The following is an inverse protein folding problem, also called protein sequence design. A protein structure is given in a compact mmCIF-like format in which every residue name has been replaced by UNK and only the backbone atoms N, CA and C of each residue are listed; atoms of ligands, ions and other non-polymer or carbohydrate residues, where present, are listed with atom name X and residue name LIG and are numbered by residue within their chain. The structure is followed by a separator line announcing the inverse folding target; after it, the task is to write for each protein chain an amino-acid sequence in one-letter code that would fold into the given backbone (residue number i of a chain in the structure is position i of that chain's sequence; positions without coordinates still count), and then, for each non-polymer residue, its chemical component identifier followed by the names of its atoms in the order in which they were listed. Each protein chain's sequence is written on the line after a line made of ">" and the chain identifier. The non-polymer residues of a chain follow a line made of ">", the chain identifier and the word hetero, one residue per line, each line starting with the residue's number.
data_IF_512297852448
#
_entry.id   IF_512297852448
#
_cell.length_a   1.000
_cell.length_b   1.000
_cell.length_c   1.000
_cell.angle_alpha   90.00
_cell.angle_beta   90.00
_cell.angle_gamma   90.00
#
_symmetry.space_group_name_H-M   'P 1'
#
loop_
_entity.id
_entity.type
_entity.pdbx_description
1 polymer ?
#
# COMPACT_ATOMS: atom_id res chain seq x y z
N UNK A 1 20.43 7.41 -5.68
CA UNK A 1 19.00 7.68 -6.27
C UNK A 1 19.01 8.61 -7.44
N UNK A 2 18.19 8.23 -8.56
CA UNK A 2 17.93 9.09 -9.78
C UNK A 2 17.38 10.53 -9.26
N UNK A 3 17.95 11.61 -9.57
CA UNK A 3 17.11 13.07 -9.38
C UNK A 3 16.01 13.38 -9.86
N UNK A 4 15.41 12.47 -10.90
CA UNK A 4 13.73 12.05 -11.53
C UNK A 4 13.17 11.06 -10.31
N UNK A 5 13.41 9.99 -9.19
CA UNK A 5 12.28 9.43 -8.40
C UNK A 5 12.58 10.96 -7.19
N UNK A 6 13.05 11.36 -6.20
CA UNK A 6 13.27 12.24 -5.38
C UNK A 6 12.07 13.14 -5.74
N UNK A 7 12.30 13.68 -7.02
CA UNK A 7 10.68 14.64 -7.57
C UNK A 7 9.55 14.28 -7.21
N UNK A 8 9.66 12.56 -7.71
CA UNK A 8 8.39 11.81 -7.90
C UNK A 8 7.54 11.63 -6.29
N UNK A 9 8.66 11.50 -5.88
CA UNK A 9 8.12 11.14 -4.09
C UNK A 9 7.80 12.33 -3.20
N UNK A 10 8.72 13.65 -3.70
CA UNK A 10 8.03 14.87 -2.98
C UNK A 10 6.81 15.12 -3.56
N UNK A 11 6.67 15.10 -5.03
CA UNK A 11 5.59 15.89 -5.49
C UNK A 11 4.39 14.42 -4.97
N UNK A 12 4.77 13.33 -4.70
CA UNK A 12 3.36 12.95 -4.37
C UNK A 12 3.20 13.51 -2.96
N UNK A 13 4.11 13.67 -2.00
CA UNK A 13 3.70 13.65 -0.48
C UNK A 13 3.02 15.18 -0.24
N UNK A 14 3.78 16.33 -1.43
CA UNK A 14 3.12 17.12 -1.36
C UNK A 14 1.07 17.23 -2.20
N UNK A 15 1.46 16.43 -2.74
CA UNK A 15 -0.27 16.59 -3.36
C UNK A 15 -1.52 15.68 -2.18
N UNK A 16 -0.52 14.60 -1.22
CA UNK A 16 -0.89 14.44 -0.70
C UNK A 16 -1.20 14.75 1.04
N UNK A 17 -0.37 15.89 1.27
CA UNK A 17 -0.47 16.88 2.26
C UNK A 17 -1.56 18.03 2.30
N UNK A 18 -1.43 18.46 0.78
CA UNK A 18 -2.74 19.68 0.31
C UNK A 18 -4.16 18.62 0.09
N UNK A 19 -4.18 17.42 0.09
CA UNK A 19 -5.51 16.50 -0.18
C UNK A 19 -5.68 16.66 1.19
N UNK A 20 -5.22 16.64 2.50
CA UNK A 20 -5.03 16.35 3.91
C UNK A 20 -5.53 17.59 4.00
N UNK A 21 -4.58 18.91 3.86
CA UNK A 21 -5.24 20.26 4.34
C UNK A 21 -6.51 20.46 4.09
N UNK A 22 -6.75 20.25 2.71
CA UNK A 22 -8.19 20.69 2.06
C UNK A 22 -8.95 19.69 2.40
N UNK A 23 -8.71 18.78 2.92
CA UNK A 23 -10.38 18.07 3.61
C UNK A 23 -10.85 18.40 4.83
N UNK A 24 -12.17 19.49 4.12
CA UNK A 24 -12.64 20.32 5.57
C UNK A 24 -13.64 19.24 5.42
N UNK A 25 -13.58 19.22 7.13
CA UNK A 25 -14.13 17.86 7.68
C UNK A 25 -15.45 18.45 8.84
N UNK A 26 -14.83 20.36 8.65
CA UNK A 26 -15.43 21.09 9.93
C UNK A 26 -17.09 21.72 8.99
N UNK A 27 -16.67 21.73 8.02
CA UNK A 27 -17.68 22.26 7.24
C UNK A 27 -19.17 21.54 7.25
N UNK A 28 -18.67 20.49 6.47
CA UNK A 28 -19.72 19.35 6.39
C UNK A 28 -20.47 18.55 7.68
N UNK A 29 -20.12 18.92 8.88
CA UNK A 29 -20.87 18.51 9.96
C UNK A 29 -21.04 19.42 10.73
N UNK A 30 -20.87 21.25 10.47
CA UNK A 30 -21.98 21.94 10.84
C UNK A 30 -23.35 21.86 9.52
N UNK A 31 -23.06 21.93 8.57
CA UNK A 31 -24.20 21.52 7.37
C UNK A 31 -24.95 20.55 7.64
N UNK A 32 -24.29 19.27 8.01
CA UNK A 32 -24.92 18.24 8.76
C UNK A 32 -26.34 18.59 9.60
N UNK A 33 -25.00 19.17 10.90
CA UNK A 33 -26.33 18.90 11.61
C UNK A 33 -27.68 20.31 11.74
N UNK A 34 -27.38 21.40 10.90
CA UNK A 34 -28.13 22.37 10.69
C UNK A 34 -29.34 21.65 9.74
N UNK A 35 -29.16 21.05 9.11
CA UNK A 35 -30.03 19.68 7.93
C UNK A 35 -30.96 19.04 8.69
N UNK A 36 -30.24 18.26 10.03
CA UNK A 36 -30.64 17.31 10.68
C UNK A 36 -31.94 18.53 11.97
N UNK A 37 -31.13 19.87 12.30
CA UNK A 37 -32.21 20.42 12.71
C UNK A 37 -33.38 20.75 12.22
N UNK A 38 -33.04 21.51 10.87
CA UNK A 38 -34.58 21.45 10.21
C UNK A 38 -35.64 20.59 9.82
N UNK A 39 -35.02 19.17 9.72
CA UNK A 39 -35.59 18.09 9.69
C UNK A 39 -36.76 17.51 11.02
N UNK A 40 -35.91 17.07 12.18
CA UNK A 40 -36.45 17.07 13.43
C UNK A 40 -37.60 18.25 13.66
N UNK A 41 -37.53 19.51 13.54
CA UNK A 41 -38.58 20.76 13.16
C UNK A 41 -39.68 20.21 12.89
N UNK A 42 -39.12 20.07 11.18
CA UNK A 42 -40.68 19.55 10.46
C UNK A 42 -41.28 18.33 10.62
N UNK A 43 -40.38 16.98 11.35
CA UNK A 43 -40.62 16.11 12.01
C UNK A 43 -41.94 16.22 13.23
N UNK A 44 -41.11 16.78 14.12
CA UNK A 44 -41.65 17.81 14.84
C UNK A 44 -43.34 18.77 14.79
N UNK A 45 -43.36 19.17 13.92
CA UNK A 45 -44.68 19.68 13.73
C UNK A 45 -45.66 18.75 13.00
N UNK A 46 -45.36 17.88 12.15
CA UNK A 46 -46.14 16.49 11.69
C UNK A 46 -46.76 16.00 12.67
N UNK A 47 -45.86 15.59 13.46
CA UNK A 47 -46.81 14.71 14.82
C UNK A 47 -47.16 15.33 15.27
N UNK A 48 -47.43 16.85 15.73
CA UNK A 48 -48.34 17.70 16.56
C UNK A 48 -49.39 17.77 15.49
N UNK A 49 -49.24 18.09 14.45
CA UNK A 49 -50.58 17.72 13.79
C UNK A 49 -51.21 17.01 13.41
N UNK A 50 -50.82 15.74 12.79
CA UNK A 50 -51.16 14.23 13.35
C UNK A 50 -52.06 13.97 14.47
N UNK A 51 -51.47 14.60 15.86
CA UNK A 51 -52.97 14.68 16.89
C UNK A 51 -53.57 15.78 17.07
N UNK A 52 -53.91 16.09 15.99
CA UNK A 52 -54.73 17.22 15.43
C UNK A 52 -54.20 18.94 16.76
N UNK A 53 -52.77 18.61 17.16
CA UNK A 53 -52.60 19.98 17.81
C UNK A 53 -51.67 20.88 16.16
N UNK A 54 -52.01 22.05 16.39
CA UNK A 54 -52.01 23.53 15.55
C UNK A 54 -50.97 24.76 16.23
N UNK A 55 -51.52 23.92 17.65
CA UNK A 55 -51.07 25.89 19.03
C UNK A 55 -49.75 25.45 19.09
N UNK A 56 -49.46 24.18 19.39
CA UNK A 56 -48.04 23.46 20.18
C UNK A 56 -46.96 24.22 19.58
N UNK A 57 -45.61 24.39 20.20
CA UNK A 57 -44.81 25.03 19.81
C UNK A 57 -43.82 23.80 19.99
N UNK A 58 -43.26 23.57 18.92
CA UNK A 58 -41.91 22.76 19.00
C UNK A 58 -40.88 23.42 19.81
N UNK A 59 -40.27 22.81 20.51
CA UNK A 59 -38.90 23.85 21.42
C UNK A 59 -38.02 23.76 20.74
N UNK A 60 -36.91 24.12 20.78
CA UNK A 60 -35.19 24.30 19.99
C UNK A 60 -34.68 23.03 19.83
N UNK A 61 -34.40 22.81 18.81
CA UNK A 61 -33.88 21.10 18.71
C UNK A 61 -32.41 21.31 19.10
N UNK A 62 -31.98 20.61 20.33
CA UNK A 62 -30.62 21.13 20.98
C UNK A 62 -29.82 19.96 20.60
N UNK A 63 -28.68 19.80 20.17
CA UNK A 63 -27.46 19.49 19.87
C UNK A 63 -26.87 18.52 21.32
N UNK A 64 -27.12 17.40 21.17
CA UNK A 64 -26.68 16.74 23.06
C UNK A 64 -25.24 16.47 22.80
N UNK A 65 -24.83 15.78 21.24
CA UNK A 65 -23.44 15.06 20.57
C UNK A 65 -23.49 15.74 19.02
N UNK A 66 -22.60 15.33 18.17
CA UNK A 66 -22.36 15.34 17.09
C UNK A 66 -22.96 15.15 16.16
N UNK A 67 -24.03 14.00 16.18
CA UNK A 67 -24.74 12.74 15.63
C UNK A 67 -26.10 12.73 16.88
N UNK A 68 -26.06 13.01 17.92
CA UNK A 68 -27.26 13.09 18.96
C UNK A 68 -28.23 14.48 19.10
N UNK A 69 -29.42 14.29 18.95
CA UNK A 69 -30.06 15.56 18.79
C UNK A 69 -31.05 15.08 19.79
N UNK A 70 -32.16 16.41 20.17
CA UNK A 70 -33.40 16.08 21.18
C UNK A 70 -33.98 16.97 20.96
N UNK A 71 -35.11 16.51 20.44
CA UNK A 71 -37.05 17.28 20.04
C UNK A 71 -37.26 17.40 21.22
N UNK A 72 -38.30 18.46 21.78
CA UNK A 72 -39.24 18.63 22.81
C UNK A 72 -40.25 19.43 22.45
N UNK A 73 -41.41 19.72 23.32
CA UNK A 73 -42.48 20.06 22.91
C UNK A 73 -42.81 20.76 24.25
N UNK A 74 -44.18 22.49 23.44
CA UNK A 74 -44.29 22.72 25.00
C UNK A 74 -45.08 22.12 25.61
N UNK A 75 -46.08 21.36 25.50
CA UNK A 75 -47.67 20.62 26.02
C UNK A 75 -46.76 18.97 25.91
N UNK A 76 -47.66 18.52 26.91
CA UNK A 76 -47.56 17.15 26.92
C UNK A 76 -48.25 16.23 25.57
N UNK A 77 -48.16 15.18 24.59
CA UNK A 77 -48.34 14.52 23.81
C UNK A 77 -48.73 12.97 24.37
N UNK A 78 -50.10 12.86 23.23
CA UNK A 78 -50.25 11.26 22.75
C UNK A 78 -50.00 11.20 21.22
N UNK A 79 -49.16 9.75 21.23
CA UNK A 79 -49.28 9.19 19.90
C UNK A 79 -49.40 7.73 19.83
N UNK A 80 -49.57 7.36 18.56
CA UNK A 80 -48.88 6.24 17.76
C UNK A 80 -47.66 6.13 17.28
N UNK A 81 -46.44 5.30 18.04
CA UNK A 81 -45.74 4.83 17.43
C UNK A 81 -45.44 4.56 15.72
N UNK A 82 -46.01 4.43 14.75
CA UNK A 82 -46.67 4.24 13.78
C UNK A 82 -46.13 5.31 13.01
N UNK A 83 -46.84 6.57 13.30
CA UNK A 83 -46.94 7.27 12.64
C UNK A 83 -45.70 8.58 13.00
N UNK A 84 -45.04 8.14 14.36
CA UNK A 84 -43.59 8.70 14.83
C UNK A 84 -42.77 8.08 13.58
N UNK A 85 -42.78 7.09 13.38
CA UNK A 85 -41.49 6.47 12.59
C UNK A 85 -41.26 6.56 11.04
N UNK A 86 -42.80 6.98 10.54
CA UNK A 86 -43.62 7.29 9.33
C UNK A 86 -42.67 8.86 9.05
N UNK A 87 -43.24 9.80 9.94
CA UNK A 87 -43.00 11.03 9.84
C UNK A 87 -41.49 11.34 9.93
N UNK A 88 -40.61 10.50 10.74
CA UNK A 88 -39.32 10.85 10.86
C UNK A 88 -38.42 10.08 9.95
N UNK A 89 -39.08 9.28 9.13
CA UNK A 89 -38.17 8.80 8.01
C UNK A 89 -38.56 9.75 6.94
N UNK A 90 -40.06 10.18 6.71
CA UNK A 90 -40.19 10.93 5.44
C UNK A 90 -39.52 12.65 5.70
N UNK A 91 -39.32 13.08 7.02
CA UNK A 91 -38.35 14.06 7.13
C UNK A 91 -37.26 14.28 6.70
N UNK A 92 -36.46 12.84 7.04
CA UNK A 92 -35.01 13.14 6.89
C UNK A 92 -35.01 12.76 5.49
N UNK A 93 -35.77 11.49 4.51
CA UNK A 93 -35.62 11.63 3.21
C UNK A 93 -35.85 13.03 2.60
N UNK A 94 -36.71 13.83 2.80
CA UNK A 94 -36.98 15.41 2.18
C UNK A 94 -35.34 16.10 2.19
N UNK A 95 -35.08 16.21 3.33
CA UNK A 95 -33.40 16.52 3.40
C UNK A 95 -32.37 15.59 3.10
N UNK A 96 -32.28 14.65 2.61
CA UNK A 96 -31.13 13.46 1.88
C UNK A 96 -30.25 13.29 3.39
N UNK A 97 -31.27 12.70 4.70
CA UNK A 97 -30.10 12.32 5.39
C UNK A 97 -29.68 10.69 5.66
N UNK A 98 -28.83 10.39 6.08
CA UNK A 98 -28.85 8.75 6.14
C UNK A 98 -29.56 8.33 6.89
N UNK A 99 -29.78 7.06 6.52
CA UNK A 99 -30.86 5.97 6.83
C UNK A 99 -30.88 5.39 8.11
N UNK A 100 -30.08 5.41 8.88
CA UNK A 100 -29.17 5.01 9.83
C UNK A 100 -29.63 5.88 11.20
N UNK A 101 -30.47 5.34 11.89
CA UNK A 101 -30.77 6.55 13.09
C UNK A 101 -31.11 5.40 14.15
N UNK A 102 -30.90 6.09 15.27
CA UNK A 102 -31.63 5.45 16.60
C UNK A 102 -32.52 6.56 16.89
N UNK A 103 -34.19 6.21 17.23
CA UNK A 103 -34.60 7.30 17.78
C UNK A 103 -35.46 6.48 19.67
N UNK A 104 -35.21 7.50 20.43
CA UNK A 104 -35.66 7.00 21.80
C UNK A 104 -36.95 8.45 22.03
N UNK A 105 -37.67 7.78 22.12
CA UNK A 105 -38.96 8.70 22.92
C UNK A 105 -38.47 8.70 24.69
N UNK A 106 -38.48 9.34 25.72
CA UNK A 106 -37.86 9.58 27.07
C UNK A 106 -38.90 10.12 27.73
N UNK A 107 -39.78 9.95 28.85
CA UNK A 107 -40.48 10.17 29.37
C UNK A 107 -39.40 11.18 30.25
N UNK A 108 -39.87 12.80 30.56
CA UNK A 108 -39.33 13.97 31.13
C UNK A 108 -38.80 13.36 32.58
N UNK A 109 -39.91 12.64 33.17
CA UNK A 109 -39.88 12.83 34.75
C UNK A 109 -38.93 11.57 35.52
N UNK A 110 -38.66 10.80 34.45
CA UNK A 110 -37.47 9.63 35.14
C UNK A 110 -36.10 9.36 34.05
N UNK A 111 -36.71 10.03 33.05
CA UNK A 111 -36.21 9.81 31.84
C UNK A 111 -35.90 8.62 31.40
N UNK A 112 -36.69 7.25 31.53
CA UNK A 112 -37.05 6.30 30.80
C UNK A 112 -37.73 6.33 29.61
N UNK A 113 -36.81 5.11 28.82
CA UNK A 113 -37.41 4.78 27.24
C UNK A 113 -38.68 4.64 27.30
N UNK A 114 -39.92 5.32 27.02
CA UNK A 114 -41.42 4.86 26.60
C UNK A 114 -41.56 3.90 24.94
N UNK A 115 -40.34 4.23 24.64
CA UNK A 115 -40.26 3.94 22.92
C UNK A 115 -38.83 4.30 22.30
N UNK A 116 -38.90 2.85 21.57
CA UNK A 116 -37.25 3.18 20.56
C UNK A 116 -37.71 2.31 19.35
N UNK A 117 -36.99 2.87 18.29
CA UNK A 117 -36.51 2.13 17.21
C UNK A 117 -35.74 2.71 16.35
N UNK A 118 -34.69 1.80 15.59
CA UNK A 118 -33.32 1.58 14.87
C UNK A 118 -33.76 1.49 13.48
N UNK A 119 -33.98 2.68 12.47
CA UNK A 119 -33.99 2.48 11.00
C UNK A 119 -32.66 2.05 10.23
N UNK A 120 -32.36 0.64 9.69
CA UNK A 120 -31.26 -0.13 9.09
C UNK A 120 -31.84 -0.22 7.95
N UNK A 121 -31.49 0.79 6.84
CA UNK A 121 -31.71 0.95 5.52
C UNK A 121 -33.20 0.67 5.40
N UNK A 122 -33.41 1.46 3.48
CA UNK A 122 -35.00 1.31 3.36
C UNK A 122 -35.65 0.12 2.51
N UNK A 123 -34.81 -0.90 2.48
CA UNK A 123 -35.49 -2.13 1.75
C UNK A 123 -35.90 -3.72 2.80
N UNK A 124 -35.32 -3.29 4.18
CA UNK A 124 -36.32 -4.30 5.66
C UNK A 124 -37.23 -3.59 5.68
N UNK A 125 -38.00 -4.84 5.72
CA UNK A 125 -39.75 -4.38 6.53
C UNK A 125 -39.20 -4.55 7.33
N UNK A 126 -39.12 -3.04 8.29
CA UNK A 126 -38.86 -2.46 9.42
C UNK A 126 -40.00 -2.87 10.34
N UNK A 127 -40.07 -3.70 11.20
CA UNK A 127 -41.03 -4.10 12.28
C UNK A 127 -41.43 -3.07 13.17
N UNK A 128 -42.21 -2.53 13.03
CA UNK A 128 -42.98 -1.03 13.97
C UNK A 128 -43.16 -1.95 15.15
N UNK A 129 -41.93 -1.47 16.12
CA UNK A 129 -42.42 -2.38 17.54
C UNK A 129 -43.54 -1.91 18.03
N UNK A 130 -44.64 -2.07 18.63
CA UNK A 130 -45.70 -1.46 19.39
C UNK A 130 -47.03 -0.84 17.96
N UNK A 131 -46.82 -1.05 17.27
CA UNK A 131 -47.76 -0.54 16.09
C UNK A 131 -49.34 -0.82 16.87
N UNK A 132 -49.92 -0.05 16.55
CA UNK A 132 -51.21 0.00 17.06
C UNK A 132 -51.36 0.36 18.58
N UNK A 133 -50.62 0.62 19.45
CA UNK A 133 -50.28 0.67 20.95
C UNK A 133 -49.75 2.30 21.10
N UNK A 134 -50.77 3.13 21.40
CA UNK A 134 -51.05 4.53 21.83
C UNK A 134 -50.24 4.85 22.96
N UNK A 135 -49.53 5.64 22.86
CA UNK A 135 -48.32 6.28 24.27
C UNK A 135 -48.97 7.28 24.80
N UNK A 136 -49.88 7.33 26.10
CA UNK A 136 -50.54 7.88 27.04
C UNK A 136 -49.88 9.60 27.01
N UNK A 137 -51.12 10.09 27.32
CA UNK A 137 -50.84 11.56 27.53
C UNK A 137 -49.59 12.18 28.16
N UNK A 138 -48.38 12.05 28.12
CA UNK A 138 -47.58 12.45 29.04
C UNK A 138 -46.42 13.62 28.57
N UNK A 139 -45.27 13.94 28.95
CA UNK A 139 -44.47 14.93 28.91
C UNK A 139 -43.60 13.50 27.87
N UNK A 140 -42.73 14.16 27.12
CA UNK A 140 -41.82 13.43 26.06
C UNK A 140 -40.74 14.44 25.50
N UNK A 141 -39.81 13.95 25.52
CA UNK A 141 -38.92 14.03 24.92
C UNK A 141 -38.31 13.14 23.91
N UNK A 142 -37.91 13.20 22.48
CA UNK A 142 -37.73 12.59 21.39
C UNK A 142 -35.87 12.85 21.24
N UNK A 143 -34.94 11.73 21.57
CA UNK A 143 -33.74 11.45 20.77
C UNK A 143 -33.53 11.00 19.70
N UNK A 144 -32.86 11.67 18.83
CA UNK A 144 -32.44 11.27 17.57
C UNK A 144 -31.00 10.55 17.45
N UNK A 145 -30.20 9.34 17.42
CA UNK A 145 -28.67 9.52 17.30
C UNK A 145 -28.33 8.67 16.24
N UNK A 146 -27.48 9.05 14.83
CA UNK A 146 -27.05 8.77 13.62
C UNK A 146 -26.16 7.98 14.37
N UNK A 147 -25.96 6.74 13.72
CA UNK A 147 -25.38 5.22 13.81
C UNK A 147 -24.59 4.81 13.25
N UNK A 148 -24.42 5.53 11.47
CA UNK A 148 -23.59 5.23 10.62
C UNK A 148 -22.85 6.39 10.12
N UNK A 149 -22.02 6.74 10.90
CA UNK A 149 -20.69 7.98 10.51
C UNK A 149 -19.66 7.31 9.67
N UNK A 150 -19.39 6.42 9.26
CA UNK A 150 -18.22 5.44 8.78
C UNK A 150 -17.60 6.41 7.64
N UNK A 151 -18.18 7.52 6.79
CA UNK A 151 -17.42 8.17 5.71
C UNK A 151 -16.48 8.90 6.50
N UNK A 152 -16.31 9.83 7.45
CA UNK A 152 -15.69 10.59 8.29
C UNK A 152 -14.21 10.51 8.77
N UNK A 153 -14.57 9.59 9.02
CA UNK A 153 -13.09 8.98 9.89
C UNK A 153 -11.69 8.29 8.94
N UNK A 154 -12.35 7.49 7.97
CA UNK A 154 -11.94 7.16 6.83
C UNK A 154 -10.83 7.66 5.74
N UNK A 155 -11.41 8.97 5.64
CA UNK A 155 -10.72 9.59 4.80
C UNK A 155 -9.65 10.60 5.40
N UNK A 156 -9.95 11.07 6.51
CA UNK A 156 -8.23 11.22 7.30
C UNK A 156 -7.34 10.39 7.65
N UNK A 157 -7.91 9.00 8.12
CA UNK A 157 -7.00 7.98 8.30
C UNK A 157 -6.30 7.17 7.48
N UNK A 158 -7.06 7.61 5.88
CA UNK A 158 -6.46 7.06 4.96
C UNK A 158 -5.10 7.67 4.42
N UNK A 159 -5.50 9.01 4.54
CA UNK A 159 -4.58 10.08 3.82
C UNK A 159 -2.99 9.58 5.49
N UNK A 160 -3.33 9.60 6.63
CA UNK A 160 -2.31 9.30 7.45
C UNK A 160 -1.33 7.96 6.91
N UNK A 161 -1.71 7.06 6.83
CA UNK A 161 -1.57 5.89 6.32
C UNK A 161 -0.79 6.05 5.21
N UNK A 162 -1.13 6.67 4.05
CA UNK A 162 -0.53 6.69 3.15
C UNK A 162 0.89 7.86 3.19
N UNK A 163 0.47 8.60 3.66
CA UNK A 163 1.52 9.46 4.13
C UNK A 163 2.88 8.77 4.85
N UNK A 164 2.62 7.18 5.90
CA UNK A 164 3.32 6.82 6.56
C UNK A 164 3.97 5.95 5.74
N UNK A 165 3.13 5.33 5.04
CA UNK A 165 3.41 4.33 4.04
C UNK A 165 4.56 4.64 2.55
N UNK A 166 4.54 5.86 2.03
CA UNK A 166 5.33 6.81 1.10
C UNK A 166 6.85 7.12 1.95
N UNK A 167 6.41 7.20 3.29
CA UNK A 167 7.78 7.46 3.66
C UNK A 167 8.50 6.38 4.13
N UNK A 168 7.98 5.05 4.56
CA UNK A 168 8.63 3.76 4.71
C UNK A 168 9.07 3.49 3.50
N UNK A 169 8.55 3.24 1.97
CA UNK A 169 9.08 2.93 1.00
C UNK A 169 10.42 3.97 0.84
N UNK A 170 10.70 5.68 0.81
CA UNK A 170 11.57 6.35 0.84
C UNK A 170 12.67 5.87 1.72
N UNK A 171 12.27 5.79 2.60
CA UNK A 171 13.49 5.07 3.71
C UNK A 171 13.94 3.80 3.31
N UNK A 172 13.08 2.74 2.48
CA UNK A 172 13.50 1.50 2.17
C UNK A 172 14.32 1.81 0.62
N UNK A 173 13.93 2.85 0.00
CA UNK A 173 14.92 3.25 -1.37
C UNK A 173 16.13 3.69 -0.61
N UNK A 174 16.41 4.36 0.37
CA UNK A 174 17.56 5.23 0.40
C UNK A 174 18.33 4.24 1.18
N UNK A 175 17.82 3.34 1.85
CA UNK A 175 18.76 2.35 2.92
C UNK A 175 19.24 1.36 1.65
N UNK A 176 18.88 1.02 0.67
CA UNK A 176 18.89 0.30 -0.46
C UNK A 176 19.92 0.94 -0.95
N UNK A 177 19.81 2.24 -1.49
CA UNK A 177 20.38 2.79 -2.11
C UNK A 177 22.33 3.16 -1.43
N UNK A 178 21.52 3.32 0.25
CA UNK A 178 23.31 3.39 1.15
C UNK A 178 24.09 1.70 0.67
N UNK A 179 23.21 0.64 0.92
CA UNK A 179 23.94 -0.53 0.34
C UNK A 179 24.77 -0.61 -0.55
N UNK A 180 23.77 0.36 -1.51
CA UNK A 180 24.71 0.10 -3.10
C UNK A 180 25.73 1.14 -2.90
N UNK A 181 25.37 2.56 -2.48
CA UNK A 181 26.58 3.41 -2.02
C UNK A 181 28.19 2.75 -1.50
N UNK A 182 27.95 1.87 -0.49
CA UNK A 182 28.61 1.42 0.63
C UNK A 182 29.59 -0.06 -0.31
N UNK A 183 29.10 -0.16 -1.35
CA UNK A 183 29.60 -0.82 -2.57
C UNK A 183 30.24 -0.48 -3.44
N UNK A 184 30.03 0.97 -3.94
CA UNK A 184 30.57 1.73 -4.75
C UNK A 184 31.69 2.67 -4.56
N UNK A 185 32.29 2.47 -3.12
CA UNK A 185 33.67 3.51 -2.73
C UNK A 185 34.35 2.48 -2.56
N UNK A 186 34.34 1.47 -3.40
CA UNK A 186 35.73 1.01 -3.20
C UNK A 186 36.68 0.75 -4.68
N UNK A 187 37.09 1.85 -5.05
CA UNK A 187 38.46 1.70 -6.00
C UNK A 187 39.37 1.19 -5.24
N UNK A 188 39.34 0.30 -5.06
CA UNK A 188 40.68 -1.30 -4.92
C UNK A 188 40.33 -3.03 -5.25
N UNK A 189 40.58 -3.08 -6.73
CA UNK A 189 41.18 -4.71 -7.04
C UNK A 189 39.97 -5.29 -6.46
N UNK A 190 39.00 -5.29 -7.42
CA UNK A 190 38.21 -6.49 -7.24
C UNK A 190 39.46 -8.16 -8.05
N UNK A 191 39.63 -8.87 -7.21
CA UNK A 191 40.62 -10.67 -7.47
C UNK A 191 40.90 -10.56 -9.26
N UNK A 192 42.02 -9.56 -9.37
CA UNK A 192 42.77 -9.73 -10.15
C UNK A 192 43.56 -11.33 -10.00
N UNK A 193 43.08 -11.92 -10.71
CA UNK A 193 44.10 -13.31 -10.29
C UNK A 193 45.09 -13.48 -11.16
N UNK A 194 46.53 -13.38 -10.16
CA UNK A 194 47.88 -13.37 -11.26
C UNK A 194 48.31 -14.79 -11.75
N UNK A 195 48.45 -14.86 -13.00
CA UNK A 195 48.66 -15.85 -13.57
C UNK A 195 50.71 -15.41 -14.44
N UNK A 196 51.29 -15.71 -13.80
CA UNK A 196 52.71 -15.83 -14.44
C UNK A 196 52.82 -14.17 -14.34
N UNK A 197 52.83 -13.37 -15.34
CA UNK A 197 52.87 -11.85 -15.31
C UNK A 197 51.76 -11.01 -16.15
N UNK A 198 50.52 -11.77 -16.17
CA UNK A 198 49.42 -11.37 -16.85
C UNK A 198 48.35 -11.35 -15.28
N UNK A 199 47.79 -10.02 -15.20
CA UNK A 199 46.68 -10.17 -14.33
C UNK A 199 45.27 -10.69 -15.33
N UNK A 200 44.52 -11.56 -14.60
CA UNK A 200 43.32 -11.39 -15.17
C UNK A 200 42.17 -11.41 -14.69
N UNK A 201 41.48 -10.92 -14.99
CA UNK A 201 39.38 -10.10 -14.58
C UNK A 201 39.04 -11.34 -15.29
N UNK A 202 38.49 -12.80 -14.57
CA UNK A 202 37.40 -13.32 -15.24
C UNK A 202 35.74 -12.34 -15.42
N UNK A 203 35.41 -11.37 -14.66
CA UNK A 203 33.96 -10.98 -14.60
C UNK A 203 34.40 -9.64 -15.60
N UNK A 204 35.53 -9.06 -16.12
CA UNK A 204 35.81 -8.40 -17.61
C UNK A 204 36.37 -8.57 -18.38
N UNK A 205 36.50 -10.23 -18.37
CA UNK A 205 36.53 -10.45 -19.53
C UNK A 205 37.90 -10.51 -20.82
N UNK A 206 39.03 -10.19 -19.37
CA UNK A 206 40.03 -9.44 -19.86
C UNK A 206 41.31 -10.15 -19.20
N UNK A 207 42.48 -10.05 -19.89
CA UNK A 207 43.81 -10.17 -19.26
C UNK A 207 44.72 -8.93 -19.42
N UNK A 208 45.65 -8.32 -18.61
CA UNK A 208 46.51 -7.32 -18.63
C UNK A 208 47.97 -7.69 -18.19
N UNK A 209 48.76 -7.40 -19.16
CA UNK A 209 50.52 -7.38 -19.34
C UNK A 209 50.68 -6.39 -20.01
N UNK A 210 51.67 -5.79 -19.14
CA UNK A 210 52.50 -4.52 -18.96
C UNK A 210 51.96 -3.39 -19.53
N UNK A 211 50.08 -3.05 -19.28
CA UNK A 211 49.73 -2.24 -19.53
C UNK A 211 48.84 -2.33 -20.81
N UNK A 212 49.22 -3.59 -21.59
CA UNK A 212 48.61 -3.68 -22.67
C UNK A 212 47.28 -4.73 -22.21
N UNK A 213 45.90 -4.33 -22.71
CA UNK A 213 44.67 -4.97 -22.26
C UNK A 213 44.32 -5.89 -23.66
N UNK A 214 44.23 -7.34 -23.25
CA UNK A 214 43.72 -8.11 -23.96
C UNK A 214 42.30 -9.07 -23.82
N UNK A 215 41.73 -8.79 -24.83
CA UNK A 215 40.12 -9.13 -24.87
C UNK A 215 39.87 -10.50 -24.47
N UNK A 216 39.19 -11.01 -23.64
CA UNK A 216 38.96 -12.64 -23.96
C UNK A 216 37.46 -12.76 -24.92
N UNK A 217 37.43 -13.76 -24.99
CA UNK A 217 35.67 -13.95 -25.63
C UNK A 217 35.19 -15.22 -24.04
N UNK A 218 33.89 -14.54 -23.72
CA UNK A 218 33.40 -15.29 -22.72
C UNK A 218 33.68 -17.04 -22.84
N UNK A 219 33.78 -17.83 -23.90
CA UNK A 219 34.49 -19.00 -23.46
C UNK A 219 35.75 -19.19 -23.45
N UNK A 220 36.53 -18.61 -23.85
CA UNK A 220 38.23 -18.33 -23.40
C UNK A 220 38.25 -18.16 -22.03
N UNK A 221 37.85 -16.80 -21.73
CA UNK A 221 37.09 -16.85 -19.96
C UNK A 221 37.14 -17.66 -19.13
N UNK A 222 35.69 -18.82 -19.50
CA UNK A 222 35.74 -19.83 -18.69
C UNK A 222 36.73 -21.23 -18.58
N UNK A 223 37.29 -21.37 -19.54
CA UNK A 223 38.66 -22.27 -20.76
C UNK A 223 39.43 -21.76 -19.25
N UNK A 224 40.11 -20.40 -19.45
CA UNK A 224 40.79 -19.86 -18.96
C UNK A 224 40.85 -19.47 -17.11
N UNK A 225 39.72 -19.57 -16.04
CA UNK A 225 39.49 -19.53 -15.00
C UNK A 225 39.51 -21.30 -14.76
N UNK A 226 38.95 -22.37 -15.68
CA UNK A 226 38.80 -23.88 -15.30
C UNK A 226 40.51 -23.83 -14.92
N UNK A 227 41.14 -23.56 -15.68
CA UNK A 227 42.77 -23.68 -15.91
C UNK A 227 43.87 -22.81 -14.93
N UNK A 228 42.88 -21.87 -14.12
CA UNK A 228 43.81 -21.42 -13.20
C UNK A 228 43.27 -21.71 -11.69
N UNK A 229 42.03 -22.04 -12.08
CA UNK A 229 41.53 -23.08 -10.76
C UNK A 229 42.07 -24.34 -9.97
N UNK A 230 42.93 -24.78 -11.23
CA UNK A 230 43.74 -25.90 -11.40
C UNK A 230 45.37 -25.98 -11.68
N UNK A 231 45.86 -24.75 -11.40
CA UNK A 231 47.06 -24.99 -11.87
C UNK A 231 48.36 -26.03 -11.92
N UNK A 232 48.64 -26.41 -13.17
CA UNK A 232 49.55 -27.25 -12.77
C UNK A 232 48.93 -28.86 -12.54
N UNK A 233 47.88 -28.83 -13.36
CA UNK A 233 46.50 -30.38 -13.07
C UNK A 233 46.20 -30.84 -14.89
N UNK A 234 46.19 -32.13 -14.83
CA UNK A 234 46.18 -32.37 -15.87
C UNK A 234 44.48 -32.07 -15.99
N UNK A 235 43.60 -31.39 -17.08
CA UNK A 235 41.89 -31.24 -17.02
C UNK A 235 41.99 -32.35 -18.18
N UNK A 236 40.72 -33.28 -18.08
CA UNK A 236 40.50 -34.42 -19.01
C UNK A 236 40.01 -33.21 -20.18
N UNK A 237 39.53 -33.41 -21.53
CA UNK A 237 38.75 -33.03 -22.66
C UNK A 237 37.59 -32.92 -22.27
N UNK A 238 37.20 -34.09 -21.92
CA UNK A 238 35.36 -34.39 -21.39
C UNK A 238 34.81 -33.33 -20.37
N UNK A 239 35.91 -33.28 -19.47
CA UNK A 239 35.24 -32.36 -18.46
C UNK A 239 35.47 -30.67 -19.08
N UNK A 240 36.11 -30.32 -19.93
CA UNK A 240 36.57 -28.99 -19.95
C UNK A 240 35.33 -28.99 -21.17
N UNK A 241 34.64 -30.05 -21.80
CA UNK A 241 33.46 -29.76 -23.27
C UNK A 241 32.38 -29.65 -22.39
N UNK A 242 32.16 -30.36 -21.01
CA UNK A 242 31.10 -30.38 -20.63
C UNK A 242 30.73 -29.00 -19.59
N UNK A 243 32.05 -28.72 -19.15
CA UNK A 243 31.93 -27.09 -18.06
C UNK A 243 31.38 -26.18 -18.98
N UNK A 244 31.92 -25.77 -20.39
CA UNK A 244 31.88 -24.96 -20.82
C UNK A 244 30.85 -25.07 -21.69
N UNK A 245 30.80 -26.37 -22.28
CA UNK A 245 29.08 -26.38 -23.68
C UNK A 245 28.23 -26.90 -23.34
N UNK A 246 28.51 -27.97 -22.29
CA UNK A 246 27.25 -28.47 -21.70
C UNK A 246 26.22 -27.51 -20.79
N UNK A 247 26.19 -26.97 -19.88
CA UNK A 247 25.95 -26.65 -19.22
C UNK A 247 25.54 -25.09 -19.65
N UNK A 248 25.58 -24.91 -20.83
CA UNK A 248 25.08 -23.43 -21.35
C UNK A 248 23.86 -23.58 -22.66
N UNK A 249 24.11 -24.76 -22.79
CA UNK A 249 22.41 -25.43 -23.33
C UNK A 249 22.93 -25.07 -25.59
N UNK A 250 24.23 -24.61 -26.05
CA UNK A 250 24.43 -24.65 -27.16
C UNK A 250 25.35 -24.99 -28.17
N UNK A 251 25.27 -25.95 -28.65
CA UNK A 251 26.14 -26.58 -29.19
C UNK A 251 26.50 -26.22 -30.73
N UNK A 252 26.90 -24.88 -30.73
CA UNK A 252 27.07 -24.07 -32.31
C UNK A 252 28.51 -23.61 -32.21
N UNK A 253 29.56 -24.11 -33.11
CA UNK A 253 30.83 -23.36 -33.63
C UNK A 253 32.26 -22.97 -32.80
N UNK A 254 32.62 -24.13 -33.55
CA UNK A 254 34.43 -24.44 -32.89
C UNK A 254 34.70 -25.52 -31.92
N UNK A 255 35.44 -26.31 -32.47
CA UNK A 255 36.00 -27.55 -31.26
C UNK A 255 36.91 -26.68 -30.33
N UNK A 256 36.74 -27.59 -28.96
CA UNK A 256 37.56 -27.21 -27.50
C UNK A 256 39.22 -27.04 -28.58
N UNK A 257 39.46 -27.30 -29.23
CA UNK A 257 41.26 -27.16 -29.83
C UNK A 257 41.28 -25.98 -30.35
N UNK A 258 40.69 -25.34 -30.74
CA UNK A 258 40.14 -24.17 -31.42
C UNK A 258 40.08 -22.66 -30.44
N UNK A 259 40.02 -22.97 -29.54
CA UNK A 259 39.84 -22.01 -28.36
C UNK A 259 40.92 -22.00 -27.53
N UNK A 260 41.60 -23.31 -27.12
CA UNK A 260 42.70 -23.56 -26.87
C UNK A 260 44.12 -23.29 -27.87
N UNK A 261 43.65 -22.90 -29.03
CA UNK A 261 44.83 -22.36 -29.62
C UNK A 261 44.61 -21.27 -30.09
N UNK A 262 43.57 -20.11 -29.71
CA UNK A 262 43.48 -18.81 -29.21
C UNK A 262 43.95 -18.74 -28.29
N UNK A 263 43.90 -19.18 -26.96
CA UNK A 263 44.27 -18.76 -25.91
C UNK A 263 45.76 -18.58 -25.46
N UNK A 264 46.49 -19.99 -26.49
CA UNK A 264 47.71 -20.06 -26.25
C UNK A 264 48.34 -18.91 -27.34
N UNK A 265 47.57 -18.42 -28.05
CA UNK A 265 48.30 -17.17 -28.73
C UNK A 265 48.17 -15.86 -27.86
N UNK A 266 47.15 -15.68 -27.38
CA UNK A 266 46.85 -14.70 -26.13
C UNK A 266 47.78 -14.49 -24.91
N UNK A 267 48.31 -15.86 -24.74
CA UNK A 267 49.35 -16.17 -23.27
C UNK A 267 50.49 -16.10 -24.03
N UNK A 268 51.08 -16.10 -25.06
CA UNK A 268 51.75 -16.32 -25.37
C UNK A 268 53.37 -15.23 -25.33
N UNK A 269 52.72 -14.23 -24.57
CA UNK A 269 53.47 -12.61 -23.82
C UNK A 269 54.33 -13.06 -22.92
N UNK A 270 54.41 -14.44 -22.86
CA UNK A 270 54.98 -15.03 -20.95
C UNK A 270 55.46 -16.20 -21.30
N UNK A 271 56.76 -16.57 -21.09
CA UNK A 271 57.38 -17.66 -21.11
C UNK A 271 57.42 -18.90 -19.80
N UNK A 272 57.19 -18.17 -18.84
CA UNK A 272 55.91 -18.70 -17.25
C UNK A 272 55.48 -19.13 -17.42
N UNK A 273 54.06 -19.26 -18.49
CA UNK A 273 52.86 -19.57 -18.94
C UNK A 273 52.63 -20.28 -20.20
N UNK A 274 52.31 -22.00 -19.65
CA UNK A 274 52.19 -22.59 -20.64
C UNK A 274 50.94 -23.77 -21.05
N UNK A 275 49.99 -23.57 -21.96
CA UNK A 275 49.03 -24.53 -21.67
C UNK A 275 49.39 -25.93 -22.51
N UNK A 276 50.19 -26.66 -21.91
CA UNK A 276 50.32 -28.43 -22.75
C UNK A 276 49.18 -28.86 -22.94
N UNK A 277 49.40 -29.79 -24.05
CA UNK A 277 48.92 -30.59 -24.52
C UNK A 277 48.94 -32.39 -24.01
N UNK A 278 48.35 -33.07 -23.08
CA UNK A 278 48.88 -34.03 -22.68
C UNK A 278 48.16 -35.29 -23.63
N UNK A 279 48.76 -35.76 -24.47
CA UNK A 279 48.47 -36.81 -25.85
C UNK A 279 47.82 -37.93 -25.24
N UNK A 280 46.45 -38.06 -25.24
CA UNK A 280 45.14 -39.03 -25.20
C UNK A 280 44.56 -38.44 -23.88
N UNK A 281 45.06 -37.61 -23.43
CA UNK A 281 44.51 -37.09 -21.84
C UNK A 281 43.45 -35.92 -21.96
N UNK A 282 44.15 -35.03 -22.22
CA UNK A 282 43.36 -33.69 -21.81
C UNK A 282 44.77 -32.28 -22.04
N UNK A 283 44.63 -31.34 -21.62
CA UNK A 283 45.11 -30.12 -21.16
C UNK A 283 45.48 -29.80 -20.38
N UNK A 284 47.03 -28.82 -19.32
CA UNK A 284 47.06 -28.92 -18.71
C UNK A 284 47.49 -27.01 -18.55
N UNK A 285 47.40 -26.48 -17.98
CA UNK A 285 48.20 -25.10 -17.46
C UNK A 285 49.57 -25.24 -16.73
N UNK A 286 50.35 -24.69 -17.12
CA UNK A 286 51.92 -25.17 -16.59
C UNK A 286 52.44 -23.95 -16.09
N UNK A 287 52.75 -23.72 -14.93
CA UNK A 287 53.02 -22.65 -14.14
C UNK A 287 54.39 -22.51 -13.92
N UNK A 288 55.74 -21.87 -14.27
CA UNK A 288 56.98 -21.82 -14.16
C UNK A 288 57.36 -21.41 -12.59
#
# INVERSE_FOLDING_TARGET
>A
MSKKKIYIYSSLCVVLFFGWIFSDSNQKNEDFAERVKVSLRDAGNQLLLSNQDSTSLVLPIIELSSYKFKLSFQHQLSFEPSFLVEIVKNSFKKNKLHNYYRVEVKQCVDGEVAYSYEMKNELERNIIPCKGRVLPQNCYTIEVKFTNTTSLYLDKQFFLFALLFMMLVFIIDATFLRQKAVKKEVNTVQDAINIGSYQFYPEQNKLVMQATEIRLSKKECELLTIFVSRPNEIIKREELTKKVWEDNGVFVGRSLDTYISKLRKKIKGDDTIKISNVHGVGYKLELK
#
